data_IF_866154888888
#
_entry.id   IF_866154888888
#
_cell.length_a   1.000
_cell.length_b   1.000
_cell.length_c   1.000
_cell.angle_alpha   90.00
_cell.angle_beta   90.00
_cell.angle_gamma   90.00
#
_symmetry.space_group_name_H-M   'P 1'
#
loop_
_entity.id
_entity.type
_entity.pdbx_description
1 polymer ?
#
# COMPACT_ATOMS: atom_id res chain seq x y z
N UNK A 1 4.90 -21.84 3.25
CA UNK A 1 4.15 -21.52 2.64
C UNK A 1 3.10 -20.00 3.18
N UNK A 2 3.43 -18.38 2.99
CA UNK A 2 2.82 -17.84 3.46
C UNK A 2 1.68 -17.64 3.14
N UNK A 3 0.69 -17.62 4.35
CA UNK A 3 -1.20 -17.67 3.68
C UNK A 3 -0.97 -16.14 3.24
N UNK A 4 -2.33 -16.04 2.23
CA UNK A 4 -2.66 -14.40 1.96
C UNK A 4 -2.86 -13.65 2.87
N UNK A 5 -3.48 -13.58 4.26
CA UNK A 5 -3.68 -12.68 5.84
C UNK A 5 -2.09 -12.23 5.78
N UNK A 6 -0.98 -13.29 5.80
CA UNK A 6 0.52 -13.46 6.49
C UNK A 6 1.20 -12.22 5.78
N UNK A 7 0.90 -12.65 4.28
CA UNK A 7 2.02 -11.67 3.48
C UNK A 7 1.01 -9.82 3.47
N UNK A 8 0.07 -9.90 3.57
CA UNK A 8 -0.93 -8.62 3.60
C UNK A 8 -0.21 -7.83 4.85
N UNK A 9 -0.24 -8.62 6.16
CA UNK A 9 0.79 -8.00 7.12
C UNK A 9 1.68 -7.32 7.13
N UNK A 10 2.84 -9.01 5.98
CA UNK A 10 4.10 -8.24 6.64
C UNK A 10 4.61 -7.22 5.47
N UNK A 11 3.85 -7.17 4.34
CA UNK A 11 3.93 -5.95 2.60
C UNK A 11 3.71 -4.43 4.16
N UNK A 12 2.39 -4.57 4.89
CA UNK A 12 2.10 -3.38 5.49
C UNK A 12 2.87 -3.03 6.48
N UNK A 13 3.33 -4.22 7.40
CA UNK A 13 4.61 -3.47 8.16
C UNK A 13 5.32 -2.88 7.50
N UNK A 14 6.33 -3.68 7.03
CA UNK A 14 7.20 -2.83 5.94
C UNK A 14 7.10 -1.46 5.14
N UNK A 15 5.87 -1.49 4.57
CA UNK A 15 5.66 -0.16 3.82
C UNK A 15 4.90 0.83 4.74
N UNK A 16 4.37 0.63 5.60
CA UNK A 16 3.78 1.68 6.56
C UNK A 16 3.73 2.33 8.02
N UNK A 17 4.98 1.63 8.63
CA UNK A 17 5.71 1.92 9.69
C UNK A 17 4.34 1.93 10.67
N UNK A 18 4.06 3.39 10.94
CA UNK A 18 3.21 4.15 11.81
C UNK A 18 1.78 4.17 11.50
N UNK A 19 1.81 3.70 10.12
CA UNK A 19 -0.17 3.94 9.96
C UNK A 19 0.03 2.21 10.31
N UNK A 20 0.80 1.20 10.18
CA UNK A 20 0.82 -0.10 10.41
C UNK A 20 -0.02 -0.17 12.12
N UNK A 21 0.55 0.65 13.01
CA UNK A 21 0.26 0.82 14.42
C UNK A 21 -0.96 1.81 14.96
N UNK A 22 -1.45 2.50 13.74
CA UNK A 22 -2.44 3.37 13.68
C UNK A 22 -3.77 2.26 13.14
N UNK A 23 -3.54 1.32 12.04
CA UNK A 23 -4.41 0.51 12.44
C UNK A 23 -4.95 -0.74 13.61
N UNK A 24 -4.19 -0.53 14.20
CA UNK A 24 -4.69 -1.56 15.85
C UNK A 24 -5.94 -0.42 16.49
N UNK A 25 -5.62 1.05 16.17
CA UNK A 25 -7.09 1.43 16.59
C UNK A 25 -8.83 1.23 16.10
N UNK A 26 -8.54 1.07 14.75
CA UNK A 26 -9.69 0.76 14.16
C UNK A 26 -10.72 -0.46 14.78
N UNK A 27 -11.96 -0.35 14.05
CA UNK A 27 -12.78 -1.53 14.92
C UNK A 27 -12.17 -2.47 13.95
N UNK A 28 -12.46 -3.91 14.37
CA UNK A 28 -11.60 -4.95 13.51
C UNK A 28 -11.74 -5.51 12.22
N UNK A 29 -13.17 -5.33 11.53
CA UNK A 29 -13.61 -4.99 10.42
C UNK A 29 -13.29 -4.22 9.42
N UNK A 30 -12.92 -2.73 10.19
CA UNK A 30 -11.98 -1.80 9.16
C UNK A 30 -10.92 -2.38 9.05
N UNK A 31 -9.55 -2.66 9.75
CA UNK A 31 -8.56 -2.97 9.33
C UNK A 31 -8.28 -3.43 8.61
N UNK A 32 -8.92 -4.32 7.37
CA UNK A 32 -8.14 -5.26 6.10
C UNK A 32 -8.48 -3.95 5.26
N UNK A 33 -10.11 -3.84 4.99
CA UNK A 33 -10.34 -2.76 4.01
C UNK A 33 -9.59 -1.34 3.88
N UNK A 34 -9.21 -1.03 5.26
CA UNK A 34 -8.62 0.56 4.93
C UNK A 34 -6.83 0.13 4.84
N UNK A 35 -6.64 -1.20 4.89
CA UNK A 35 -4.95 -1.88 5.00
C UNK A 35 -4.54 -1.85 3.62
N UNK A 36 -5.85 -2.20 3.08
CA UNK A 36 -6.04 -2.58 1.44
C UNK A 36 -5.50 -0.97 0.86
N UNK A 37 -6.84 -0.34 1.35
CA UNK A 37 -6.78 0.90 0.48
C UNK A 37 -5.62 2.01 0.30
N UNK A 38 -4.84 1.68 2.21
CA UNK A 38 -3.22 2.22 2.11
C UNK A 38 -2.39 1.62 1.26
N UNK A 39 -2.47 0.03 0.93
CA UNK A 39 -0.82 -0.29 0.10
C UNK A 39 -1.48 0.07 -1.21
N UNK A 40 -2.47 0.06 -2.22
CA UNK A 40 -2.90 0.94 -3.34
C UNK A 40 -2.38 2.03 -3.49
N UNK A 41 -2.66 3.16 -2.40
CA UNK A 41 -2.35 4.68 -2.55
C UNK A 41 -0.88 4.30 -2.30
N UNK A 42 -0.16 3.26 -1.66
CA UNK A 42 1.41 3.74 -1.13
C UNK A 42 2.36 3.02 -2.98
N UNK A 43 1.55 2.29 -3.23
CA UNK A 43 1.78 1.55 -4.70
C UNK A 43 2.17 3.04 -5.85
N UNK A 44 0.84 3.77 -5.54
CA UNK A 44 0.47 4.64 -6.89
C UNK A 44 1.48 5.71 -6.31
N UNK A 45 1.90 6.31 -5.17
CA UNK A 45 2.74 7.00 -4.22
C UNK A 45 4.10 6.76 -5.15
N UNK A 46 4.65 5.90 -4.75
CA UNK A 46 5.75 5.28 -5.19
C UNK A 46 6.23 5.30 -6.96
N UNK A 47 5.34 5.26 -7.67
CA UNK A 47 4.77 5.18 -9.01
C UNK A 47 5.23 6.96 -9.41
N UNK A 48 4.17 7.46 -8.62
CA UNK A 48 4.32 8.96 -8.96
C UNK A 48 5.96 9.73 -8.32
N UNK A 49 6.32 9.27 -7.37
CA UNK A 49 7.66 9.91 -6.88
C UNK A 49 8.96 9.18 -7.41
N UNK A 50 8.84 8.53 -8.35
CA UNK A 50 10.31 7.45 -8.87
C UNK A 50 10.78 8.51 -9.81
N UNK A 51 11.16 9.48 -9.51
CA UNK A 51 12.19 10.57 -10.41
C UNK A 51 12.65 9.99 -11.66
N UNK A 52 13.44 9.54 -11.25
CA UNK A 52 14.28 8.00 -12.13
C UNK A 52 13.19 7.80 -14.02
N UNK A 53 12.10 7.51 -13.55
CA UNK A 53 10.90 7.24 -14.28
C UNK A 53 10.57 8.60 -15.53
N UNK A 54 10.58 8.42 -16.48
CA UNK A 54 10.02 9.76 -17.61
C UNK A 54 8.49 9.71 -17.25
N UNK A 55 8.13 11.25 -17.26
CA UNK A 55 6.64 11.62 -16.71
C UNK A 55 6.01 10.39 -17.85
N UNK A 56 5.79 10.04 -18.82
CA UNK A 56 4.46 9.66 -19.69
C UNK A 56 4.56 7.68 -18.91
N UNK A 57 5.71 7.22 -18.57
CA UNK A 57 5.70 5.86 -18.07
C UNK A 57 5.03 6.14 -16.78
N UNK A 58 5.09 7.19 -15.54
CA UNK A 58 4.41 7.28 -14.16
C UNK A 58 3.12 7.57 -14.81
N UNK A 59 2.74 8.06 -15.87
CA UNK A 59 0.99 8.13 -16.46
C UNK A 59 0.77 6.55 -17.23
N UNK A 60 1.29 6.40 -17.23
CA UNK A 60 0.99 4.63 -17.99
C UNK A 60 0.90 3.89 -16.67
N UNK A 61 1.56 4.29 -15.61
CA UNK A 61 1.84 3.10 -14.48
C UNK A 61 0.21 3.90 -13.31
N UNK A 62 -0.08 4.63 -13.76
CA UNK A 62 -1.27 4.90 -12.63
C UNK A 62 -2.29 5.06 -13.19
N UNK A 63 -2.50 4.88 -14.52
CA UNK A 63 -3.98 4.86 -15.28
C UNK A 63 -4.33 3.24 -15.48
N UNK A 64 -2.94 2.20 -15.10
CA UNK A 64 -3.45 0.94 -15.24
C UNK A 64 -4.08 0.35 -13.95
N UNK A 65 -4.27 1.39 -12.58
CA UNK A 65 -4.41 1.09 -11.28
C UNK A 65 -5.92 0.81 -10.74
#
# INVERSE_FOLDING_TARGET
MASGPDLFRDILRGVSRSFYLSLAILPRPLRQPIGLAYLLARAADTVADTAALPRERRLDGLEAL
#
